data_IF_910728486224
#
_entry.id   IF_910728486224
#
_cell.length_a   1.000
_cell.length_b   1.000
_cell.length_c   1.000
_cell.angle_alpha   90.00
_cell.angle_beta   90.00
_cell.angle_gamma   90.00
#
_symmetry.space_group_name_H-M   'P 1'
#
loop_
_entity.id
_entity.type
_entity.pdbx_description
1 polymer ?
#
# COMPACT_ATOMS: atom_id res chain seq x y z
N UNK A 1 -12.69 6.27 18.68
CA UNK A 1 -12.83 6.08 17.32
C UNK A 1 -10.94 5.65 16.54
N UNK A 2 -11.13 3.80 16.81
CA UNK A 2 -10.32 3.76 16.20
C UNK A 2 -10.19 3.61 14.56
N UNK A 3 -8.88 4.32 13.83
CA UNK A 3 -8.72 4.01 12.38
C UNK A 3 -8.47 2.76 12.03
N UNK A 4 -9.55 2.03 11.28
CA UNK A 4 -9.35 0.54 10.81
C UNK A 4 -8.18 0.68 9.90
N UNK A 5 -7.35 1.63 9.47
CA UNK A 5 -5.79 1.54 8.64
C UNK A 5 -5.02 0.77 9.64
N UNK A 6 -5.12 1.53 10.86
CA UNK A 6 -4.12 1.48 11.85
C UNK A 6 -3.95 0.02 12.24
N UNK A 7 -4.99 -1.18 12.78
CA UNK A 7 -5.18 -2.39 12.82
C UNK A 7 -4.55 -3.04 11.72
N UNK A 8 -5.48 -2.73 10.43
CA UNK A 8 -4.42 -3.94 9.40
C UNK A 8 -3.28 -3.51 8.76
N UNK A 9 -3.11 -2.62 9.19
CA UNK A 9 -1.37 -2.03 8.66
C UNK A 9 -1.39 -2.28 7.34
N UNK A 10 -2.03 -2.01 6.38
CA UNK A 10 -2.06 -2.18 4.80
C UNK A 10 -1.08 -1.61 4.40
N UNK A 11 -0.18 -2.15 3.58
CA UNK A 11 0.95 -0.99 2.91
C UNK A 11 1.42 -2.02 1.46
N UNK A 12 2.41 -1.54 0.76
CA UNK A 12 3.19 -2.14 -0.13
C UNK A 12 4.59 -3.00 0.48
N UNK A 13 4.84 -4.23 -0.53
CA UNK A 13 5.93 -4.33 -0.73
C UNK A 13 7.17 -3.90 -0.65
N UNK A 14 6.92 -3.14 -2.07
CA UNK A 14 7.47 -2.34 -3.10
C UNK A 14 7.25 -0.70 -2.94
N UNK A 15 7.78 0.34 -3.98
CA UNK A 15 7.13 1.44 -4.28
C UNK A 15 5.25 1.66 -4.07
N UNK A 16 4.90 2.88 -4.59
CA UNK A 16 3.57 2.67 -4.46
C UNK A 16 2.67 3.59 -2.56
N UNK A 17 1.68 3.06 -3.29
CA UNK A 17 0.69 3.40 -2.03
C UNK A 17 -0.54 2.12 -1.99
N UNK A 18 -1.08 1.95 -1.40
CA UNK A 18 -1.65 0.84 -0.80
C UNK A 18 -3.10 1.89 -0.82
N UNK A 19 -4.35 1.44 -1.74
CA UNK A 19 -5.32 2.09 -2.62
C UNK A 19 -7.08 1.19 -2.04
N UNK A 20 -7.90 1.87 -1.02
CA UNK A 20 -9.32 1.08 -0.60
C UNK A 20 -10.09 2.27 -1.25
N UNK A 21 -11.12 1.93 -2.17
CA UNK A 21 -12.39 2.56 -2.49
C UNK A 21 -13.60 1.51 -2.22
N UNK A 22 -14.44 2.04 -1.03
CA UNK A 22 -16.05 1.37 -1.42
C UNK A 22 -16.55 2.02 -2.65
N UNK A 23 -16.65 3.65 -2.81
CA UNK A 23 -17.76 4.02 -3.09
C UNK A 23 -16.72 4.45 -4.55
N UNK A 24 -16.53 3.68 -5.40
CA UNK A 24 -16.10 3.74 -6.69
C UNK A 24 -16.75 2.97 -7.94
N UNK A 25 -16.07 3.47 -9.14
CA UNK A 25 -16.69 2.86 -10.57
C UNK A 25 -16.55 1.23 -10.74
N UNK A 26 -15.07 1.34 -10.13
CA UNK A 26 -14.29 0.19 -9.70
C UNK A 26 -13.74 0.62 -8.59
N UNK A 27 -14.39 -0.59 -7.64
CA UNK A 27 -14.05 -0.47 -6.07
C UNK A 27 -12.37 -1.58 -6.00
N UNK A 28 -11.27 -1.03 -6.57
CA UNK A 28 -9.67 -1.40 -6.15
C UNK A 28 -9.55 -1.27 -4.96
N UNK A 29 -8.98 -2.47 -4.95
CA UNK A 29 -7.88 -3.13 -3.17
C UNK A 29 -6.77 -3.25 -3.90
N UNK A 30 -5.96 -2.81 -3.50
CA UNK A 30 -4.33 -3.10 -3.51
C UNK A 30 -3.49 -1.78 -4.13
N UNK A 31 -2.22 -2.57 -4.11
CA UNK A 31 -1.17 -1.13 -4.41
C UNK A 31 -1.07 -0.90 -5.66
N UNK A 32 -0.29 0.19 -5.61
CA UNK A 32 -0.22 1.05 -6.84
C UNK A 32 0.88 1.89 -7.06
N UNK A 33 1.89 2.42 -8.18
CA UNK A 33 2.34 3.54 -7.88
C UNK A 33 1.88 4.77 -8.64
N UNK A 34 0.38 4.61 -9.30
CA UNK A 34 -0.54 5.87 -9.75
C UNK A 34 -1.87 5.67 -8.77
N UNK A 35 -2.54 6.93 -8.76
CA UNK A 35 -3.72 6.79 -8.21
C UNK A 35 -4.60 6.13 -9.19
N UNK A 36 -5.52 5.22 -8.87
CA UNK A 36 -6.51 4.53 -9.78
C UNK A 36 -7.71 4.63 -9.84
N UNK A 37 -7.87 6.15 -8.59
CA UNK A 37 -9.16 7.12 -8.75
C UNK A 37 -9.15 8.26 -9.52
N UNK A 38 -8.19 8.88 -10.01
CA UNK A 38 -7.35 10.01 -9.98
C UNK A 38 -8.22 10.66 -11.59
N UNK A 39 -8.60 9.50 -12.37
CA UNK A 39 -9.58 9.59 -12.97
C UNK A 39 -11.13 9.32 -13.06
N UNK A 40 -11.32 9.19 -11.91
CA UNK A 40 -12.39 8.22 -11.64
C UNK A 40 -12.89 7.13 -12.17
N UNK A 41 -11.93 6.02 -12.75
CA UNK A 41 -12.48 4.81 -13.04
C UNK A 41 -11.94 3.95 -12.16
N UNK A 42 -10.98 4.20 -11.62
CA UNK A 42 -10.76 3.13 -9.93
C UNK A 42 -10.10 1.84 -10.73
N UNK A 43 -10.01 2.20 -12.26
CA UNK A 43 -8.76 1.28 -12.28
C UNK A 43 -7.14 1.07 -11.77
N UNK A 44 -6.45 0.19 -11.85
CA UNK A 44 -4.97 0.27 -11.78
C UNK A 44 -4.26 -0.30 -13.15
N UNK A 45 -3.22 0.18 -13.97
CA UNK A 45 -2.28 -0.69 -14.64
C UNK A 45 -1.78 -1.44 -14.30
N UNK A 46 -2.29 -2.70 -14.95
CA UNK A 46 -1.18 -4.03 -15.05
C UNK A 46 0.20 -3.87 -14.35
N UNK A 47 1.01 -2.78 -15.19
CA UNK A 47 2.36 -2.17 -14.87
C UNK A 47 2.63 -1.49 -13.71
N UNK A 48 1.59 -0.75 -13.39
CA UNK A 48 1.84 -0.22 -11.87
C UNK A 48 1.23 -0.55 -10.67
N UNK A 49 0.84 -2.48 -10.84
CA UNK A 49 0.36 -2.86 -9.50
C UNK A 49 1.44 -3.24 -8.98
N UNK A 50 1.64 -3.25 -8.13
CA UNK A 50 2.43 -3.76 -6.83
C UNK A 50 1.88 -4.90 -5.85
N UNK A 51 2.47 -5.78 -5.06
CA UNK A 51 2.60 -6.66 -4.59
C UNK A 51 2.35 -5.87 -3.18
N UNK A 52 1.28 -6.29 -2.47
CA UNK A 52 0.74 -5.82 -0.71
C UNK A 52 0.42 -6.48 0.25
N UNK A 53 0.86 -5.84 1.17
CA UNK A 53 0.90 -6.40 2.97
C UNK A 53 -0.08 -6.16 3.76
N UNK A 54 0.02 -6.67 4.80
CA UNK A 54 -0.66 -6.36 5.82
C UNK A 54 0.39 -7.04 7.20
N UNK A 55 -0.61 -6.57 8.45
CA UNK A 55 -0.14 -7.17 9.56
C UNK A 55 -0.37 -8.56 9.75
N UNK A 56 0.40 -9.71 9.70
CA UNK A 56 0.79 -10.60 9.94
C UNK A 56 -0.48 -11.46 10.94
N UNK A 57 -1.05 -10.68 11.93
CA UNK A 57 -1.98 -10.87 13.12
C UNK A 57 -3.41 -11.09 12.77
N UNK A 58 -3.54 -10.24 11.92
CA UNK A 58 -4.69 -10.13 10.86
C UNK A 58 -5.71 -11.00 9.48
N UNK A 59 -4.65 -11.88 9.23
CA UNK A 59 -4.96 -13.22 8.29
C UNK A 59 -5.89 -14.21 8.14
N UNK A 60 -6.59 -13.88 9.25
CA UNK A 60 -8.14 -14.52 9.34
C UNK A 60 -9.12 -13.14 9.07
N UNK A 61 -9.07 -11.84 9.35
CA UNK A 61 -10.05 -10.81 9.39
C UNK A 61 -9.88 -10.38 8.17
N UNK A 62 -8.82 -10.53 7.61
CA UNK A 62 -9.32 -9.89 5.90
C UNK A 62 -9.90 -11.13 5.09
N UNK A 63 -10.58 -10.89 5.02
CA UNK A 63 -11.32 -12.29 3.93
C UNK A 63 -11.61 -12.03 2.58
N UNK A 64 -11.75 -13.07 1.83
CA UNK A 64 -11.52 -13.17 0.10
C UNK A 64 -12.12 -11.87 -0.48
N UNK A 65 -11.21 -10.87 -1.36
CA UNK A 65 -12.25 -10.55 -2.03
C UNK A 65 -12.10 -10.90 -3.59
N UNK A 66 -12.67 -9.93 -4.73
CA UNK A 66 -12.74 -10.28 -5.66
C UNK A 66 -11.69 -10.02 -6.84
N UNK A 67 -11.87 -10.56 -7.48
CA UNK A 67 -10.76 -10.62 -8.72
C UNK A 67 -11.08 -10.32 -10.02
N UNK A 68 -10.55 -8.81 -10.43
CA UNK A 68 -11.40 -8.16 -11.23
C UNK A 68 -12.64 -8.29 -11.48
N UNK A 69 -13.25 -7.84 -12.90
CA UNK A 69 -14.38 -7.86 -13.11
C UNK A 69 -15.37 -9.65 -12.59
N UNK A 70 -14.44 -10.27 -12.77
CA UNK A 70 -15.41 -11.23 -12.10
C UNK A 70 -15.33 -11.72 -10.66
N UNK A 71 -16.44 -12.86 -10.56
CA UNK A 71 -17.28 -12.90 -8.86
C UNK A 71 -15.80 -14.34 -8.38
N UNK A 72 -15.03 -14.28 -9.49
CA UNK A 72 -14.00 -15.41 -8.30
C UNK A 72 -13.17 -14.95 -7.79
N UNK A 73 -12.89 -16.15 -6.62
CA UNK A 73 -12.11 -15.62 -5.69
C UNK A 73 -10.97 -16.65 -4.96
N UNK A 74 -10.86 -17.29 -6.14
CA UNK A 74 -10.20 -18.72 -6.16
C UNK A 74 -8.69 -18.67 -5.84
N UNK A 75 -7.75 -17.48 -6.18
CA UNK A 75 -6.43 -17.35 -6.25
C UNK A 75 -6.44 -15.92 -5.36
N UNK A 76 -7.59 -15.29 -4.25
CA UNK A 76 -7.28 -14.60 -3.50
C UNK A 76 -6.53 -15.06 -2.48
N UNK A 77 -5.12 -14.25 -1.87
CA UNK A 77 -4.51 -15.16 -1.11
C UNK A 77 -4.21 -14.06 0.09
N UNK A 78 -4.27 -14.38 1.44
CA UNK A 78 -3.99 -13.89 2.80
C UNK A 78 -2.87 -14.80 3.36
N UNK A 79 -1.45 -14.11 3.06
CA UNK A 79 -0.02 -15.34 3.97
C UNK A 79 0.39 -14.66 4.59
N UNK A 80 0.90 -15.22 6.15
CA UNK A 80 1.50 -15.11 7.48
C UNK A 80 2.51 -14.99 7.35
N UNK A 81 3.24 -15.17 6.03
CA UNK A 81 4.62 -15.61 5.14
C UNK A 81 5.46 -13.83 6.03
N UNK A 82 6.64 -14.18 5.71
CA UNK A 82 7.65 -13.01 5.99
C UNK A 82 8.29 -12.82 4.69
N UNK A 83 7.79 -11.53 4.07
CA UNK A 83 6.82 -10.43 5.01
C UNK A 83 5.25 -11.32 4.31
N UNK A 84 4.21 -10.50 4.88
CA UNK A 84 3.11 -11.02 4.71
C UNK A 84 2.83 -10.88 3.73
N UNK A 85 1.50 -11.55 2.91
CA UNK A 85 1.28 -10.80 1.66
C UNK A 85 -0.21 -11.04 1.26
N UNK A 86 -0.91 -9.88 0.79
CA UNK A 86 -2.28 -9.98 0.77
C UNK A 86 -2.26 -9.44 -0.81
N UNK A 87 -3.17 -10.66 -1.80
CA UNK A 87 -3.56 -9.91 -3.32
C UNK A 87 -4.75 -11.17 -3.93
N UNK A 88 -4.74 -11.27 -4.96
CA UNK A 88 -4.64 -12.09 -6.08
C UNK A 88 -3.49 -12.48 -7.00
N UNK A 89 -2.85 -13.87 -6.99
CA UNK A 89 -2.19 -14.33 -7.80
C UNK A 89 -2.11 -15.26 -8.74
N UNK A 90 -2.27 -15.10 -9.27
CA UNK A 90 -2.14 -16.62 -10.55
C UNK A 90 -0.95 -17.83 -10.08
N UNK A 91 -0.56 -17.38 -9.41
CA UNK A 91 0.48 -18.70 -8.36
C UNK A 91 0.56 -18.62 -7.30
N UNK A 92 0.63 -19.63 -6.34
CA UNK A 92 0.30 -19.83 -4.97
C UNK A 92 1.38 -19.20 -4.05
N UNK A 93 1.27 -18.00 -3.40
CA UNK A 93 2.48 -17.00 -2.90
C UNK A 93 3.05 -17.85 -1.27
N UNK A 94 2.06 -18.21 -1.11
CA UNK A 94 2.54 -18.26 0.71
C UNK A 94 3.26 -19.49 0.84
N UNK A 95 4.16 -19.79 0.04
CA UNK A 95 5.34 -20.87 -0.09
C UNK A 95 6.55 -20.36 -0.86
N UNK A 96 6.19 -19.28 -1.61
CA UNK A 96 7.66 -18.90 -2.09
C UNK A 96 8.02 -17.39 -2.31
N UNK A 97 7.08 -16.71 -0.93
CA UNK A 97 7.62 -15.11 -1.13
C UNK A 97 7.38 -14.62 -2.11
N UNK A 98 6.86 -14.65 -3.30
CA UNK A 98 6.47 -13.75 -4.81
C UNK A 98 5.42 -14.26 -5.11
N UNK A 99 4.47 -13.50 -5.28
CA UNK A 99 3.79 -13.01 -6.28
C UNK A 99 4.55 -12.17 -7.90
N UNK A 100 4.80 -12.47 -8.54
CA UNK A 100 5.38 -11.47 -9.54
C UNK A 100 4.54 -10.73 -9.97
N UNK A 101 4.97 -9.17 -10.42
CA UNK A 101 3.85 -8.91 -10.78
C UNK A 101 3.44 -9.07 -11.96
N UNK A 102 3.21 -9.86 -12.96
CA UNK A 102 3.00 -9.95 -14.27
C UNK A 102 1.91 -10.80 -13.60
N UNK A 103 2.01 -11.85 -12.36
CA UNK A 103 0.69 -12.78 -12.30
C UNK A 103 -0.52 -12.26 -10.58
N UNK A 104 0.21 -10.78 -10.26
CA UNK A 104 -0.81 -10.29 -10.03
C UNK A 104 -1.93 -9.86 -10.79
N UNK A 105 -3.01 -10.10 -10.25
CA UNK A 105 -4.16 -9.75 -10.87
C UNK A 105 -4.62 -8.33 -9.88
N UNK A 106 -5.46 -7.12 -10.33
CA UNK A 106 -6.21 -6.48 -10.42
C UNK A 106 -7.11 -6.97 -9.00
N UNK A 107 -7.04 -6.69 -8.10
CA UNK A 107 -8.28 -6.65 -7.12
C UNK A 107 -9.33 -5.91 -6.73
N UNK A 108 -10.34 -5.89 -6.28
CA UNK A 108 -12.17 -5.96 -6.00
C UNK A 108 -12.51 -5.64 -4.83
N UNK A 109 -12.90 -5.24 -4.30
CA UNK A 109 -13.75 -5.01 -2.99
C UNK A 109 -14.67 -6.00 -3.41
N UNK A 110 -15.14 -6.50 -2.06
CA UNK A 110 -16.39 -7.85 -2.38
C UNK A 110 -17.57 -7.72 -2.56
N UNK A 111 -18.92 -7.70 -3.27
CA UNK A 111 -19.96 -6.99 -2.64
C UNK A 111 -20.94 -7.73 -1.27
N UNK A 112 -20.31 -9.01 -0.81
CA UNK A 112 -20.51 -8.91 -0.09
C UNK A 112 -20.24 -8.69 1.24
N UNK A 113 -20.81 -7.51 2.02
CA UNK A 113 -20.30 -6.43 3.00
C UNK A 113 -19.77 -7.36 3.74
N UNK A 114 -19.83 -8.51 3.89
CA UNK A 114 -19.56 -9.44 5.19
C UNK A 114 -18.08 -9.48 5.01
N UNK A 115 -17.64 -9.83 3.41
CA UNK A 115 -16.16 -10.21 2.97
C UNK A 115 -15.50 -8.61 3.22
N UNK A 116 -16.27 -7.67 2.57
CA UNK A 116 -15.40 -6.21 2.35
C UNK A 116 -15.61 -5.68 3.79
N UNK A 117 -16.51 -5.93 5.20
CA UNK A 117 -16.26 -4.59 6.28
C UNK A 117 -14.68 -4.55 6.73
N UNK A 118 -13.83 -5.84 6.94
CA UNK A 118 -12.84 -5.17 7.53
C UNK A 118 -11.90 -4.16 6.35
N UNK A 119 -11.91 -4.28 5.29
CA UNK A 119 -11.40 -3.28 4.03
C UNK A 119 -12.47 -1.89 3.95
N UNK A 120 -13.33 -1.96 4.45
CA UNK A 120 -14.24 -0.56 4.17
C UNK A 120 -14.00 0.45 5.64
N UNK A 121 -14.37 1.76 4.94
CA UNK A 121 -13.46 2.77 5.89
C UNK A 121 -11.84 3.18 5.81
N UNK A 122 -11.21 2.20 5.22
CA UNK A 122 -9.83 2.57 5.09
C UNK A 122 -9.04 3.92 4.46
N UNK A 123 -8.22 4.44 4.55
CA UNK A 123 -7.53 5.48 4.13
C UNK A 123 -6.40 5.35 3.33
N UNK A 124 -6.64 5.39 1.92
CA UNK A 124 -5.11 5.03 1.20
C UNK A 124 -3.76 5.58 2.29
N UNK A 125 -2.84 4.29 2.24
CA UNK A 125 -1.47 4.58 2.86
C UNK A 125 -0.50 4.74 1.81
N UNK A 126 0.32 5.28 2.08
CA UNK A 126 1.53 5.65 1.47
C UNK A 126 2.40 4.61 2.00
N UNK A 127 3.39 3.69 1.21
CA UNK A 127 4.38 2.79 1.67
C UNK A 127 5.94 3.76 2.00
N UNK A 128 5.89 3.59 3.85
CA UNK A 128 7.69 3.70 3.48
C UNK A 128 8.22 2.71 3.46
N UNK A 129 9.14 2.43 2.52
CA UNK A 129 10.19 1.45 2.50
C UNK A 129 10.57 0.74 3.59
N UNK A 130 10.12 -0.42 4.15
CA UNK A 130 10.97 -1.08 5.16
C UNK A 130 12.09 -1.42 4.44
N UNK A 131 13.30 -1.13 4.80
CA UNK A 131 14.49 -1.45 4.26
C UNK A 131 14.35 -2.22 5.51
N UNK A 132 14.69 -4.04 4.82
CA UNK A 132 14.94 -4.95 5.82
C UNK A 132 16.37 -4.67 5.46
N UNK A 133 17.28 -4.47 6.89
CA UNK A 133 18.76 -4.47 6.69
C UNK A 133 19.09 -6.13 6.82
N UNK A 134 19.59 -6.69 5.41
CA UNK A 134 20.34 -7.67 5.25
C UNK A 134 21.39 -8.11 6.31
N UNK A 135 20.82 -8.97 7.37
CA UNK A 135 21.46 -9.10 8.87
C UNK A 135 22.61 -10.53 8.51
N UNK A 136 23.72 -9.42 8.27
CA UNK A 136 25.03 -9.45 8.80
C UNK A 136 25.58 -9.56 10.03
N UNK A 137 25.63 -11.11 10.75
CA UNK A 137 25.63 -10.67 12.56
C UNK A 137 27.12 -10.35 12.48
N UNK A 138 26.98 -9.38 13.34
CA UNK A 138 28.19 -9.10 14.05
C UNK A 138 27.38 -8.66 15.67
N UNK A 139 27.97 -8.97 16.69
CA UNK A 139 27.61 -8.97 18.10
C UNK A 139 28.19 -7.80 18.40
N UNK A 140 27.83 -6.17 19.02
CA UNK A 140 28.25 -6.02 20.56
C UNK A 140 27.19 -5.22 21.01
N UNK A 141 26.80 -5.14 22.46
CA UNK A 141 26.41 -5.01 23.00
C UNK A 141 25.85 -2.97 23.16
N UNK A 142 24.65 -2.07 23.50
CA UNK A 142 24.87 -1.08 23.97
C UNK A 142 23.43 -0.63 23.67
N UNK A 143 22.86 -0.06 24.47
CA UNK A 143 21.71 0.71 25.17
C UNK A 143 20.83 1.07 24.14
N UNK A 144 19.07 1.17 24.41
CA UNK A 144 18.26 1.66 24.29
C UNK A 144 18.55 3.34 24.25
N UNK A 145 18.07 4.11 23.20
CA UNK A 145 17.43 5.21 23.03
C UNK A 145 16.09 5.44 21.60
N UNK A 146 15.20 5.43 21.63
CA UNK A 146 14.52 6.17 20.51
C UNK A 146 14.57 7.86 20.97
N UNK A 147 15.40 7.90 19.59
CA UNK A 147 15.01 9.35 19.72
C UNK A 147 15.00 9.90 17.95
N UNK A 148 13.63 10.02 17.53
CA UNK A 148 13.14 10.79 16.14
C UNK A 148 13.66 11.67 16.13
N UNK A 149 15.11 12.21 16.08
CA UNK A 149 15.51 14.31 15.73
C UNK A 149 14.72 14.22 14.55
N UNK A 150 12.95 14.67 14.23
CA UNK A 150 12.67 15.19 13.36
C UNK A 150 13.26 16.91 12.60
N UNK A 151 14.90 17.04 11.94
CA UNK A 151 14.85 18.00 12.01
C UNK A 151 13.73 18.75 10.96
N UNK A 152 12.57 19.75 11.54
CA UNK A 152 11.75 20.54 10.69
C UNK A 152 12.78 20.96 10.32
N UNK A 153 12.96 21.43 8.94
CA UNK A 153 13.68 22.60 8.17
C UNK A 153 12.05 23.89 8.01
N UNK A 154 12.31 24.49 8.82
CA UNK A 154 11.32 25.92 8.29
C UNK A 154 12.32 26.62 7.24
N UNK A 155 11.89 26.19 6.50
CA UNK A 155 12.21 27.55 5.45
C UNK A 155 11.12 28.51 5.22
N UNK A 156 11.54 29.55 6.15
CA UNK A 156 10.62 30.53 6.66
C UNK A 156 11.05 31.17 5.01
N UNK A 157 9.52 31.81 4.58
CA UNK A 157 9.90 32.48 3.06
C UNK A 157 10.79 33.73 3.21
N UNK A 158 11.98 34.16 2.40
CA UNK A 158 12.32 35.08 1.89
C UNK A 158 13.02 35.14 0.53
N UNK A 159 11.81 34.68 -0.97
CA UNK A 159 12.77 35.05 -2.22
C UNK A 159 11.56 34.73 -3.10
N UNK A 160 10.71 35.85 -2.97
CA UNK A 160 9.38 36.35 -3.89
C UNK A 160 9.20 37.42 -4.66
N UNK A 161 10.04 38.40 -4.45
CA UNK A 161 11.06 39.39 -4.80
C UNK A 161 11.30 39.90 -5.56
N UNK A 162 12.38 38.92 -6.06
CA UNK A 162 13.80 39.21 -6.90
C UNK A 162 13.18 38.61 -8.54
N UNK A 163 12.70 38.41 -8.62
CA UNK A 163 11.94 37.56 -10.26
C UNK A 163 11.12 38.95 -10.60
N UNK A 164 10.39 40.10 -10.09
CA UNK A 164 9.43 40.73 -10.90
C UNK A 164 10.52 42.14 -11.41
N UNK A 165 11.64 42.22 -10.83
CA UNK A 165 12.62 42.99 -11.64
C UNK A 165 13.14 42.98 -12.93
N UNK A 166 13.75 41.39 -13.33
CA UNK A 166 14.32 41.47 -14.61
C UNK A 166 13.43 41.18 -15.25
N UNK A 167 11.75 41.17 -15.38
CA UNK A 167 10.98 41.31 -16.29
C UNK A 167 10.41 42.97 -16.94
N UNK A 168 10.87 43.93 -16.42
CA UNK A 168 10.92 44.99 -16.56
C UNK A 168 12.17 46.01 -17.04
N UNK A 169 13.17 45.20 -17.35
CA UNK A 169 14.50 45.86 -17.57
C UNK A 169 14.80 45.39 -19.08
N UNK A 170 13.83 44.29 -19.61
CA UNK A 170 14.32 44.01 -21.25
C UNK A 170 12.76 43.89 -21.78
#
# INVERSE_FOLDING_TARGET
MSNPNTELELSCLSEGKFYVRDIAKVRFIGCSTVDPFADGSGYCPQLDLRPSSFSSGHCNEIRKQRCDDSDDDKNWYTCQASPPFLEYCRSIPCQSITCQTEDIIPARLSHDQTAAQALIGITSTASTPTSNPLQSSNKNTGAHLSTVAIIRIAVSGAVVVLILIGVLAY
#
